data_IF_030370950906
#
_entry.id   IF_030370950906
#
_cell.length_a   1.000
_cell.length_b   1.000
_cell.length_c   1.000
_cell.angle_alpha   90.00
_cell.angle_beta   90.00
_cell.angle_gamma   90.00
#
_symmetry.space_group_name_H-M   'P 1'
#
loop_
_entity.id
_entity.type
_entity.pdbx_description
1 polymer ?
#
# COMPACT_ATOMS: atom_id res chain seq x y z
N UNK A 1 -78.30 17.86 6.94
CA UNK A 1 -76.92 17.51 7.98
C UNK A 1 -76.19 16.65 6.55
N UNK A 2 -75.35 17.59 6.28
CA UNK A 2 -74.54 16.76 5.19
C UNK A 2 -72.81 17.40 5.24
N UNK A 3 -72.16 15.97 5.08
CA UNK A 3 -70.90 15.99 4.87
C UNK A 3 -70.06 16.78 5.47
N UNK A 4 -68.68 15.88 6.13
CA UNK A 4 -67.75 15.87 6.53
C UNK A 4 -66.31 16.03 5.45
N UNK A 5 -66.06 17.02 4.80
CA UNK A 5 -64.76 17.07 4.30
C UNK A 5 -63.78 16.73 5.20
N UNK A 6 -62.88 16.05 4.61
CA UNK A 6 -61.62 14.97 4.92
C UNK A 6 -61.01 15.78 4.10
N UNK A 7 -60.12 16.81 4.93
CA UNK A 7 -59.05 17.00 3.98
C UNK A 7 -57.24 16.10 3.80
N UNK A 8 -57.51 15.82 2.38
CA UNK A 8 -56.62 14.48 2.08
C UNK A 8 -55.14 15.53 2.22
N UNK A 9 -53.87 14.74 2.59
CA UNK A 9 -52.79 15.41 2.36
C UNK A 9 -51.50 15.04 1.73
N UNK A 10 -50.38 15.66 1.58
CA UNK A 10 -49.30 15.41 1.08
C UNK A 10 -48.04 15.79 1.40
N UNK A 11 -47.62 14.56 2.04
CA UNK A 11 -46.35 14.52 2.61
C UNK A 11 -45.21 14.29 1.46
N UNK A 12 -44.53 14.75 0.93
CA UNK A 12 -43.66 14.73 0.07
C UNK A 12 -42.47 13.83 0.49
N UNK A 13 -42.33 12.74 0.12
CA UNK A 13 -41.12 12.04 0.91
C UNK A 13 -40.15 12.13 -0.39
N UNK A 14 -39.01 12.86 0.02
CA UNK A 14 -37.93 13.19 -1.05
C UNK A 14 -37.04 11.87 -0.45
N UNK A 15 -37.12 11.14 -1.46
CA UNK A 15 -36.50 9.79 -1.13
C UNK A 15 -34.82 10.42 -2.18
N UNK A 16 -33.68 10.63 -1.66
CA UNK A 16 -32.50 10.83 -1.42
C UNK A 16 -31.97 9.61 -1.87
N UNK A 17 -32.38 9.24 -3.18
CA UNK A 17 -30.98 8.57 -4.08
C UNK A 17 -29.58 8.56 -3.91
N UNK A 18 -29.16 8.13 -2.55
CA UNK A 18 -27.68 8.28 -2.29
C UNK A 18 -27.18 7.20 -3.69
N UNK A 19 -26.54 8.19 -4.60
CA UNK A 19 -25.39 6.86 -5.12
C UNK A 19 -24.45 6.12 -4.49
N UNK A 20 -24.88 4.96 -4.22
CA UNK A 20 -23.91 4.12 -3.46
C UNK A 20 -22.62 4.23 -4.31
N UNK A 21 -21.67 4.83 -3.39
CA UNK A 21 -20.03 4.80 -4.24
C UNK A 21 -20.09 3.60 -4.62
N UNK A 22 -19.74 2.59 -6.27
CA UNK A 22 -19.14 1.22 -6.40
C UNK A 22 -17.68 1.06 -5.82
N UNK A 23 -18.03 0.17 -4.78
CA UNK A 23 -16.19 -0.08 -4.61
C UNK A 23 -15.92 -0.60 -5.39
N UNK A 24 -14.02 -0.27 -5.58
CA UNK A 24 -13.67 -1.07 -6.42
C UNK A 24 -12.98 -2.16 -6.00
N UNK A 25 -13.36 -3.23 -6.92
CA UNK A 25 -13.24 -4.75 -6.53
C UNK A 25 -12.04 -4.89 -6.30
N UNK A 26 -10.89 -5.94 -5.37
CA UNK A 26 -9.75 -6.33 -4.91
C UNK A 26 -9.48 -7.02 -5.95
N UNK A 27 -8.41 -7.15 -6.38
CA UNK A 27 -7.73 -8.15 -6.83
C UNK A 27 -8.07 -9.41 -6.83
N UNK A 28 -8.19 -10.14 -7.78
CA UNK A 28 -7.78 -11.57 -7.58
C UNK A 28 -6.81 -12.12 -7.09
N UNK A 29 -6.62 -13.79 -7.18
CA UNK A 29 -5.21 -14.28 -6.87
C UNK A 29 -4.49 -14.33 -7.69
N UNK A 30 -4.70 -14.09 -9.60
CA UNK A 30 -3.97 -14.46 -10.20
C UNK A 30 -3.05 -12.41 -10.33
N UNK A 31 -4.21 -11.62 -10.37
CA UNK A 31 -4.31 -10.47 -10.39
C UNK A 31 -3.24 -9.38 -9.33
N UNK A 32 -3.12 -10.17 -8.09
CA UNK A 32 -2.41 -10.36 -6.37
C UNK A 32 -1.21 -11.05 -6.89
N UNK A 33 -0.71 -11.70 -7.49
CA UNK A 33 0.57 -12.23 -7.53
C UNK A 33 1.51 -11.64 -8.68
N UNK A 34 0.41 -11.23 -9.58
CA UNK A 34 1.64 -9.98 -10.81
C UNK A 34 1.64 -9.06 -10.22
N UNK A 35 0.48 -8.65 -9.72
CA UNK A 35 0.94 -6.88 -8.68
C UNK A 35 1.87 -7.34 -7.75
N UNK A 36 2.75 -8.18 -7.11
CA UNK A 36 3.25 -8.80 -6.47
C UNK A 36 4.85 -8.17 -6.80
N UNK A 37 4.81 -9.37 -7.95
CA UNK A 37 6.05 -9.07 -8.77
C UNK A 37 6.28 -8.13 -9.44
N UNK A 38 5.44 -6.93 -9.88
CA UNK A 38 5.73 -5.33 -10.53
C UNK A 38 5.70 -4.70 -9.13
N UNK A 39 5.37 -4.90 -7.81
CA UNK A 39 5.25 -3.84 -6.35
C UNK A 39 7.13 -3.95 -5.99
N UNK A 40 7.56 -5.49 -6.19
CA UNK A 40 9.08 -5.75 -5.54
C UNK A 40 9.81 -5.34 -6.90
N UNK A 41 9.10 -5.14 -7.47
CA UNK A 41 10.16 -5.05 -8.89
C UNK A 41 10.51 -3.31 -8.60
N UNK A 42 9.66 -2.71 -8.39
CA UNK A 42 9.41 -0.98 -8.55
C UNK A 42 10.40 -0.48 -7.31
N UNK A 43 10.19 -1.17 -6.18
CA UNK A 43 10.42 -1.00 -4.64
C UNK A 43 12.26 -1.65 -4.95
N UNK A 44 12.46 -2.76 -5.48
CA UNK A 44 13.95 -2.65 -6.21
C UNK A 44 14.39 -1.86 -6.98
N UNK A 45 14.12 -1.55 -7.61
CA UNK A 45 14.88 -0.36 -8.89
C UNK A 45 14.74 0.85 -7.74
N UNK A 46 13.82 1.36 -7.24
CA UNK A 46 14.43 2.53 -6.05
C UNK A 46 15.48 2.26 -5.00
N UNK A 47 16.03 1.10 -4.91
CA UNK A 47 16.68 0.62 -4.19
C UNK A 47 18.56 0.52 -5.26
N UNK A 48 17.92 0.21 -5.89
CA UNK A 48 19.50 0.14 -7.27
C UNK A 48 20.00 1.51 -8.17
N UNK A 49 18.68 2.33 -7.93
CA UNK A 49 19.28 3.28 -8.67
C UNK A 49 19.26 5.01 -7.90
N UNK A 50 18.45 4.40 -6.83
CA UNK A 50 18.26 5.49 -6.13
C UNK A 50 16.72 5.90 -6.14
N UNK A 51 15.98 6.80 -5.50
CA UNK A 51 15.36 7.52 -5.67
C UNK A 51 14.42 8.25 -7.04
N UNK A 52 13.84 7.81 -7.89
CA UNK A 52 13.66 8.01 -9.07
C UNK A 52 12.65 9.79 -8.83
N UNK A 53 12.77 10.96 -9.53
CA UNK A 53 12.66 12.39 -8.88
C UNK A 53 11.09 12.12 -9.45
N UNK A 54 10.08 10.91 -9.66
CA UNK A 54 9.00 11.45 -9.81
C UNK A 54 8.42 10.42 -8.40
N UNK A 55 9.49 9.73 -7.53
CA UNK A 55 8.96 9.64 -6.21
C UNK A 55 9.43 11.25 -5.51
N UNK A 56 8.41 11.74 -4.98
CA UNK A 56 8.22 13.05 -4.09
C UNK A 56 8.12 13.16 -3.19
N UNK A 57 7.58 12.03 -2.41
CA UNK A 57 7.36 11.96 -0.79
C UNK A 57 8.61 10.79 -0.27
N UNK A 58 9.46 11.21 -0.13
CA UNK A 58 10.65 10.22 0.11
C UNK A 58 10.61 9.61 1.72
N UNK A 59 9.72 8.42 2.41
CA UNK A 59 9.28 7.74 3.26
C UNK A 59 8.75 6.70 3.20
N UNK A 60 9.05 6.24 4.44
CA UNK A 60 8.96 4.51 4.57
C UNK A 60 7.43 4.10 3.76
N UNK A 61 6.09 5.29 4.00
CA UNK A 61 4.95 4.79 3.45
C UNK A 61 5.01 5.49 2.01
N UNK A 62 5.94 6.50 1.60
CA UNK A 62 5.87 7.03 0.40
C UNK A 62 6.36 6.13 -0.69
N UNK A 63 7.54 4.96 -0.47
CA UNK A 63 7.77 3.83 -0.86
C UNK A 63 6.92 3.21 -1.51
N UNK A 64 5.84 2.78 -0.81
CA UNK A 64 4.62 1.94 -0.45
C UNK A 64 3.64 2.50 -1.36
N UNK A 65 3.55 3.41 -1.38
CA UNK A 65 2.15 4.25 -2.05
C UNK A 65 2.95 4.61 -3.44
N UNK A 66 4.30 5.11 -3.61
CA UNK A 66 5.02 5.05 -5.33
C UNK A 66 4.91 3.58 -5.76
N UNK A 67 5.78 2.38 -5.06
CA UNK A 67 5.68 1.07 -5.78
C UNK A 67 4.00 0.78 -5.79
N UNK A 68 3.17 1.24 -5.28
CA UNK A 68 1.86 0.17 -5.18
C UNK A 68 1.43 1.23 -6.65
N UNK A 69 1.37 2.55 -6.77
CA UNK A 69 0.51 3.13 -7.60
C UNK A 69 1.25 3.04 -9.31
N UNK A 70 2.49 2.83 -9.00
CA UNK A 70 3.08 2.34 -10.14
C UNK A 70 3.31 0.66 -10.84
N UNK A 71 2.98 -0.10 -9.85
CA UNK A 71 2.39 -1.38 -10.10
C UNK A 71 0.88 -1.92 -11.00
N UNK A 72 0.02 -0.65 -10.02
CA UNK A 72 -1.40 -0.55 -11.27
C UNK A 72 -1.29 0.26 -12.35
N UNK A 73 -0.61 0.86 -12.63
CA UNK A 73 -0.44 1.66 -13.91
C UNK A 73 -0.58 0.46 -15.16
N UNK A 74 -0.66 0.59 -16.25
CA UNK A 74 0.21 0.04 -17.86
C UNK A 74 1.34 -0.01 -17.72
N UNK A 75 2.21 -1.16 -18.10
CA UNK A 75 3.81 -0.82 -17.88
C UNK A 75 4.09 -0.98 -19.57
N UNK A 76 3.96 0.18 -20.36
CA UNK A 76 3.97 0.25 -21.77
C UNK A 76 5.44 0.64 -21.75
N UNK A 77 6.23 0.76 -22.95
CA UNK A 77 7.52 1.47 -23.40
C UNK A 77 7.97 2.39 -22.96
N UNK A 78 6.78 3.42 -23.06
CA UNK A 78 6.57 5.12 -22.20
C UNK A 78 7.05 4.83 -20.44
N UNK A 79 5.94 4.31 -19.94
CA UNK A 79 6.06 3.74 -18.39
C UNK A 79 7.85 3.51 -18.31
N UNK A 80 7.65 2.33 -18.83
CA UNK A 80 9.45 2.03 -18.26
C UNK A 80 10.71 2.76 -18.98
N UNK A 81 10.43 3.90 -19.96
CA UNK A 81 11.32 5.09 -19.99
C UNK A 81 10.99 6.13 -18.88
N UNK A 82 9.85 6.18 -18.16
CA UNK A 82 10.27 7.28 -17.34
C UNK A 82 10.35 7.10 -16.04
N UNK A 83 10.23 5.70 -15.23
CA UNK A 83 11.05 4.85 -14.38
C UNK A 83 11.83 4.55 -14.23
N UNK A 84 12.80 4.71 -15.58
CA UNK A 84 14.24 4.21 -15.92
C UNK A 84 14.61 2.29 -15.23
N UNK A 85 13.56 1.51 -16.01
CA UNK A 85 13.36 0.23 -15.70
C UNK A 85 14.62 -0.17 -16.93
N UNK A 86 14.83 -0.97 -16.97
CA UNK A 86 15.26 -2.16 -18.05
C UNK A 86 13.92 -2.91 -18.68
N UNK A 87 14.37 -2.87 -19.97
CA UNK A 87 12.97 -4.31 -20.38
C UNK A 87 13.76 -5.87 -20.39
N UNK A 88 14.38 -5.91 -19.18
CA UNK A 88 14.99 -7.38 -18.99
C UNK A 88 14.40 -7.60 -17.16
N UNK A 89 13.72 -9.11 -17.56
CA UNK A 89 13.06 -9.89 -16.44
C UNK A 89 12.14 -9.00 -16.05
N UNK A 90 10.81 -8.59 -16.84
CA UNK A 90 9.73 -7.86 -16.58
C UNK A 90 8.53 -8.72 -16.10
N UNK A 91 7.63 -8.56 -14.61
CA UNK A 91 6.59 -9.08 -14.82
C UNK A 91 5.64 -9.28 -16.04
N UNK A 92 4.72 -10.10 -16.50
CA UNK A 92 3.89 -10.45 -16.64
C UNK A 92 3.06 -8.88 -17.11
N UNK A 93 2.41 -8.39 -17.98
CA UNK A 93 1.61 -7.07 -17.82
C UNK A 93 0.09 -7.18 -16.74
N UNK A 94 0.17 -6.51 -16.05
CA UNK A 94 -1.13 -6.84 -15.20
C UNK A 94 -2.63 -6.55 -15.98
N UNK A 95 -3.41 -7.55 -16.25
CA UNK A 95 -4.49 -7.13 -16.66
C UNK A 95 -5.57 -6.46 -15.73
N UNK A 96 -5.70 -5.30 -15.38
CA UNK A 96 -6.79 -4.57 -14.37
C UNK A 96 -7.92 -3.67 -15.57
N UNK A 97 -9.21 -3.31 -15.00
CA UNK A 97 -9.98 -2.76 -14.92
C UNK A 97 -9.89 -1.49 -14.90
N UNK A 98 -10.03 -0.36 -15.37
CA UNK A 98 -9.92 0.93 -14.91
C UNK A 98 -9.92 1.83 -13.33
N UNK A 99 -10.89 1.01 -13.13
CA UNK A 99 -11.57 0.65 -11.49
C UNK A 99 -10.28 0.51 -10.55
N UNK A 100 -9.73 -0.38 -11.21
CA UNK A 100 -8.75 -1.21 -9.92
C UNK A 100 -6.97 -0.58 -10.56
N UNK A 101 -7.05 0.05 -11.64
CA UNK A 101 -6.05 0.64 -11.65
C UNK A 101 -5.76 1.94 -10.65
N UNK A 102 -6.93 2.29 -10.10
CA UNK A 102 -7.29 3.50 -8.95
C UNK A 102 -7.01 2.83 -7.40
N UNK A 103 -6.67 1.93 -7.55
CA UNK A 103 -6.89 1.31 -5.72
C UNK A 103 -5.51 2.30 -5.15
N UNK A 104 -4.81 2.27 -5.57
CA UNK A 104 -3.59 3.28 -4.82
C UNK A 104 -3.51 4.59 -4.85
N UNK A 105 -4.66 5.00 -5.48
CA UNK A 105 -4.79 6.33 -5.46
C UNK A 105 -5.96 6.67 -4.35
N UNK A 106 -6.74 5.70 -3.91
CA UNK A 106 -7.97 5.57 -2.96
C UNK A 106 -7.50 5.59 -1.87
N UNK A 107 -6.44 5.52 -0.83
CA UNK A 107 -6.50 4.75 0.22
C UNK A 107 -7.40 5.45 1.38
N UNK A 108 -8.13 4.55 2.17
CA UNK A 108 -8.82 4.89 3.36
C UNK A 108 -8.08 5.56 4.46
N UNK A 109 -8.81 7.00 4.72
CA UNK A 109 -7.89 8.35 5.61
C UNK A 109 -8.42 8.00 7.01
N UNK A 110 -9.26 7.33 7.43
CA UNK A 110 -10.11 7.45 8.20
C UNK A 110 -11.33 8.48 8.00
N UNK A 111 -12.37 8.32 9.05
CA UNK A 111 -13.52 9.26 8.72
C UNK A 111 -14.59 9.00 7.65
N UNK A 112 -14.58 8.30 7.09
CA UNK A 112 -14.85 7.91 5.73
C UNK A 112 -14.66 8.33 4.41
N UNK A 113 -13.23 9.31 4.49
CA UNK A 113 -12.26 10.44 3.47
C UNK A 113 -11.27 8.75 2.96
N UNK A 114 -11.10 8.98 1.38
CA UNK A 114 -10.32 8.38 0.89
C UNK A 114 -9.58 9.76 -0.33
N UNK A 115 -8.43 9.06 -0.46
CA UNK A 115 -7.69 10.26 -0.97
C UNK A 115 -5.90 8.79 -1.46
N UNK A 116 -5.24 10.09 -2.23
CA UNK A 116 -3.83 9.41 -2.86
C UNK A 116 -3.03 9.63 -1.64
N UNK A 117 -3.27 10.08 -0.71
CA UNK A 117 -2.17 9.81 0.56
C UNK A 117 -2.86 9.53 1.56
N UNK A 118 -1.70 8.54 2.47
CA UNK A 118 -1.72 8.27 3.62
C UNK A 118 -0.25 7.85 4.30
N UNK A 119 -0.27 7.98 5.21
CA UNK A 119 1.11 7.82 6.62
C UNK A 119 0.47 6.16 7.14
N UNK A 120 2.34 5.41 7.55
CA UNK A 120 2.53 4.70 8.32
C UNK A 120 1.19 3.99 8.72
N UNK A 121 0.70 5.03 9.80
CA UNK A 121 0.04 4.57 11.16
C UNK A 121 -1.91 4.25 10.15
N UNK A 122 -2.05 5.09 9.06
CA UNK A 122 -3.23 4.86 8.20
C UNK A 122 -3.37 3.51 7.79
N UNK A 123 -1.59 2.69 6.74
CA UNK A 123 -1.97 1.93 6.36
C UNK A 123 -2.14 0.87 7.10
N UNK A 124 -1.38 0.92 8.32
CA UNK A 124 -1.76 -0.02 9.08
C UNK A 124 -3.57 -0.52 9.64
N UNK A 125 -3.65 0.92 9.83
CA UNK A 125 -5.22 1.18 10.59
C UNK A 125 -6.30 0.77 9.48
N UNK A 126 -6.29 0.44 8.39
CA UNK A 126 -7.35 0.88 7.21
C UNK A 126 -7.39 0.33 5.71
N UNK A 127 -5.60 -0.08 5.40
CA UNK A 127 -5.76 -0.23 4.21
C UNK A 127 -4.64 -1.26 4.09
N UNK A 128 -4.23 -2.24 5.25
CA UNK A 128 -3.85 -3.54 5.10
C UNK A 128 -4.31 -4.47 5.95
N UNK A 129 -4.11 -5.60 6.17
CA UNK A 129 -4.17 -6.47 7.71
C UNK A 129 -3.70 -7.51 7.95
N UNK A 130 -3.51 -8.13 9.29
CA UNK A 130 -2.26 -8.62 10.17
C UNK A 130 -2.48 -9.74 9.13
N UNK A 131 -1.51 -10.30 8.32
CA UNK A 131 -0.92 -11.59 8.18
C UNK A 131 -0.64 -12.57 9.54
N UNK A 132 0.63 -12.30 9.99
CA UNK A 132 1.15 -12.85 11.25
C UNK A 132 2.25 -12.24 11.61
N UNK A 133 2.44 -12.66 12.85
CA UNK A 133 3.77 -11.65 13.83
C UNK A 133 4.78 -12.97 13.52
N UNK A 134 4.89 -14.09 13.22
CA UNK A 134 5.68 -14.84 12.19
C UNK A 134 6.58 -14.33 11.02
N UNK A 135 7.57 -13.68 10.68
CA UNK A 135 8.28 -13.19 9.51
C UNK A 135 8.34 -14.57 8.59
N UNK A 136 8.28 -15.92 8.43
CA UNK A 136 8.29 -16.87 7.66
C UNK A 136 6.59 -16.96 6.75
N UNK A 137 5.77 -16.51 7.37
CA UNK A 137 4.78 -15.96 6.78
C UNK A 137 4.48 -15.32 5.49
N UNK A 138 5.44 -14.44 5.43
CA UNK A 138 5.65 -13.04 4.61
C UNK A 138 5.52 -13.54 3.20
N UNK A 139 5.17 -13.09 2.22
CA UNK A 139 5.06 -12.80 0.81
C UNK A 139 5.60 -12.10 0.54
N UNK A 140 6.61 -12.07 -0.74
CA UNK A 140 6.90 -10.54 -1.26
C UNK A 140 6.05 -9.61 -1.71
N UNK A 141 6.11 -8.19 -0.98
CA UNK A 141 4.96 -7.50 -1.46
C UNK A 141 4.21 -7.40 0.21
N UNK A 142 4.58 -7.77 1.04
CA UNK A 142 3.97 -8.05 2.02
C UNK A 142 4.71 -7.27 3.12
N UNK A 143 4.12 -6.08 3.78
CA UNK A 143 4.43 -4.92 4.76
C UNK A 143 4.83 -5.68 6.30
N UNK A 144 6.59 -4.92 6.54
CA UNK A 144 6.84 -5.41 8.35
C UNK A 144 6.96 -4.81 8.98
N UNK A 145 5.66 -3.60 10.05
CA UNK A 145 5.64 -2.98 10.68
C UNK A 145 5.88 -3.13 11.88
N UNK A 146 6.22 -1.89 12.47
CA UNK A 146 7.68 -1.31 13.83
C UNK A 146 6.68 -0.24 14.13
N UNK A 147 6.24 -0.77 15.42
CA UNK A 147 5.48 0.58 16.28
C UNK A 147 7.14 1.93 17.21
N UNK A 148 7.32 2.51 16.84
CA UNK A 148 8.44 3.61 17.06
C UNK A 148 7.30 4.79 17.72
N UNK A 149 6.34 4.64 18.35
CA UNK A 149 5.33 5.87 19.13
C UNK A 149 4.99 6.03 18.27
N UNK A 150 5.36 7.97 17.80
CA UNK A 150 4.72 8.66 16.93
C UNK A 150 4.98 8.18 15.30
N UNK A 151 6.11 7.99 15.13
CA UNK A 151 7.10 7.65 13.76
C UNK A 151 6.74 6.30 13.09
N UNK A 152 5.84 5.85 13.07
CA UNK A 152 5.40 4.25 13.03
C UNK A 152 6.10 3.94 11.69
N UNK A 153 7.01 3.11 11.56
CA UNK A 153 8.04 2.58 10.40
C UNK A 153 7.48 1.22 10.23
N UNK A 154 7.53 1.44 8.49
CA UNK A 154 7.71 -0.21 7.77
C UNK A 154 8.88 -0.26 6.82
N UNK A 155 8.68 -1.54 6.58
CA UNK A 155 9.58 -2.12 5.43
C UNK A 155 9.06 -3.29 4.54
N UNK A 156 9.26 -3.79 3.48
CA UNK A 156 8.43 -4.12 2.40
C UNK A 156 9.55 -5.52 2.32
N UNK A 157 8.82 -6.70 2.81
CA UNK A 157 9.28 -7.70 2.25
C UNK A 157 9.53 -8.56 0.99
N UNK A 158 10.47 -8.52 0.29
CA UNK A 158 11.15 -8.55 -0.80
C UNK A 158 11.45 -10.05 -1.03
N UNK A 159 11.07 -10.73 -0.21
CA UNK A 159 11.07 -12.20 -0.39
C UNK A 159 12.38 -13.49 0.42
N UNK A 160 13.76 -12.51 0.47
CA UNK A 160 14.81 -12.80 1.05
C UNK A 160 15.32 -11.30 1.97
N UNK A 161 15.04 -9.96 1.70
CA UNK A 161 15.55 -9.49 2.43
C UNK A 161 14.61 -7.91 2.63
N UNK A 162 14.31 -6.97 2.98
CA UNK A 162 13.74 -5.79 3.64
C UNK A 162 14.72 -4.46 2.24
N UNK A 163 13.37 -4.07 2.05
CA UNK A 163 13.41 -2.48 1.28
C UNK A 163 12.89 -1.98 2.12
N UNK A 164 13.52 -0.60 2.39
CA UNK A 164 12.76 0.42 3.41
C UNK A 164 13.19 2.02 3.21
N UNK A 165 13.33 2.78 3.32
CA UNK A 165 13.36 4.56 3.91
C UNK A 165 13.55 4.94 4.81
N UNK A 166 14.79 5.50 5.30
CA UNK A 166 14.75 6.03 6.97
C UNK A 166 13.76 7.26 7.70
N UNK A 167 13.15 7.35 6.35
CA UNK A 167 12.30 8.92 6.43
C UNK A 167 12.67 10.12 6.74
N UNK A 168 14.07 10.51 6.45
CA UNK A 168 15.04 11.39 5.75
C UNK A 168 15.75 11.30 4.74
N UNK A 169 16.12 12.21 4.10
CA UNK A 169 17.44 12.55 3.41
C UNK A 169 18.55 13.39 3.32
N UNK A 170 19.42 13.53 2.79
CA UNK A 170 20.45 14.61 3.02
C UNK A 170 21.02 14.51 1.87
N UNK A 171 22.16 15.35 1.20
CA UNK A 171 22.22 15.63 -0.17
C UNK A 171 23.55 14.04 -0.27
N UNK A 172 23.97 13.74 0.55
CA UNK A 172 24.56 12.94 0.55
C UNK A 172 24.37 10.75 0.88
N UNK A 173 22.68 11.16 1.41
CA UNK A 173 21.96 10.19 1.76
C UNK A 173 20.80 10.31 1.17
N UNK A 174 20.55 9.09 0.36
CA UNK A 174 19.40 9.30 -0.22
C UNK A 174 18.00 8.14 0.42
N UNK A 175 18.25 7.98 2.04
CA UNK A 175 17.59 7.53 2.72
C UNK A 175 16.66 5.98 2.44
N UNK A 176 17.13 5.59 1.08
CA UNK A 176 16.95 4.03 0.86
C UNK A 176 17.41 3.07 1.37
N UNK A 177 16.95 2.13 1.79
CA UNK A 177 18.18 0.87 2.69
C UNK A 177 17.62 -0.63 2.19
N UNK A 178 18.58 -1.24 2.56
CA UNK A 178 18.43 -3.00 2.59
C UNK A 178 18.66 -3.73 3.41
N UNK A 179 18.36 -4.29 3.68
CA UNK A 179 18.75 -5.69 4.80
C UNK A 179 18.58 -7.15 4.67
N UNK A 180 19.30 -8.34 4.87
CA UNK A 180 18.93 -9.38 4.86
C UNK A 180 17.97 -9.52 6.48
N UNK A 181 16.82 -10.61 6.07
CA UNK A 181 16.54 -11.02 7.46
C UNK A 181 17.83 -11.65 8.42
N UNK A 182 18.50 -12.15 8.09
CA UNK A 182 19.68 -12.78 8.86
C UNK A 182 19.94 -10.90 9.67
N UNK A 183 20.77 -10.49 9.10
CA UNK A 183 21.04 -8.99 9.38
C UNK A 183 20.24 -7.93 10.28
N UNK A 184 19.03 -8.13 10.02
CA UNK A 184 18.12 -7.74 10.93
C UNK A 184 17.87 -8.52 11.73
N UNK A 185 17.89 -9.71 12.12
CA UNK A 185 17.45 -10.82 13.62
C UNK A 185 18.76 -10.34 14.20
N UNK A 186 20.05 -10.28 13.72
CA UNK A 186 21.39 -9.68 14.65
C UNK A 186 21.50 -8.36 15.13
N UNK A 187 20.79 -7.10 14.18
CA UNK A 187 21.06 -5.67 14.90
C UNK A 187 21.35 -5.95 16.50
N UNK A 188 22.08 -4.45 16.73
CA UNK A 188 22.25 -4.41 18.16
C UNK A 188 21.14 -3.36 18.59
N UNK A 189 20.21 -2.72 17.78
CA UNK A 189 19.31 -2.00 18.34
C UNK A 189 18.19 -2.86 18.41
N UNK A 190 17.64 -3.68 18.76
CA UNK A 190 16.30 -5.16 19.13
C UNK A 190 14.92 -4.27 18.99
N UNK A 191 14.75 -2.82 18.84
CA UNK A 191 13.62 -2.89 18.48
C UNK A 191 13.24 -3.25 17.03
N UNK A 192 13.97 -3.50 16.42
CA UNK A 192 13.90 -3.58 14.74
C UNK A 192 14.05 -5.05 14.41
N UNK A 193 14.02 -5.99 15.28
CA UNK A 193 14.17 -7.02 15.41
C UNK A 193 12.80 -8.07 15.33
N UNK A 194 12.53 -8.51 13.86
CA UNK A 194 10.91 -9.01 13.38
C UNK A 194 10.69 -9.84 13.89
N UNK A 195 10.45 -9.74 15.39
CA UNK A 195 10.52 -11.39 16.25
C UNK A 195 9.15 -11.31 16.89
N UNK A 196 7.80 -12.48 16.86
CA UNK A 196 7.02 -11.94 17.32
C UNK A 196 6.92 -11.72 19.25
N UNK A 197 7.85 -11.58 19.44
CA UNK A 197 8.02 -11.55 21.58
C UNK A 197 8.45 -9.95 21.31
N UNK A 198 9.05 -9.48 19.89
CA UNK A 198 9.25 -7.87 20.35
C UNK A 198 7.79 -7.07 20.18
N UNK A 199 7.76 -6.27 20.83
CA UNK A 199 6.80 -5.61 21.03
C UNK A 199 6.66 -4.25 19.83
N UNK A 200 8.18 -3.94 19.81
CA UNK A 200 7.51 -3.05 18.54
C UNK A 200 7.31 -3.65 17.14
N UNK A 201 7.46 -5.06 17.01
CA UNK A 201 6.83 -5.35 15.83
C UNK A 201 5.61 -5.83 16.01
N UNK A 202 5.00 -5.32 15.16
CA UNK A 202 3.30 -5.34 15.14
C UNK A 202 2.98 -6.59 14.46
N UNK A 203 3.69 -6.10 13.21
CA UNK A 203 3.65 -8.66 12.61
C UNK A 203 3.90 -8.14 10.78
N UNK A 204 3.66 -8.85 10.38
CA UNK A 204 3.51 -9.06 8.51
C UNK A 204 2.26 -8.32 8.35
N UNK A 205 1.88 -7.66 7.30
CA UNK A 205 0.99 -7.17 7.44
C UNK A 205 0.33 -7.42 5.38
N UNK A 206 -0.82 -7.15 4.40
CA UNK A 206 -1.04 -7.53 3.50
C UNK A 206 -1.90 -6.38 3.06
N UNK A 207 -1.76 -6.16 1.93
CA UNK A 207 -2.73 -4.33 1.45
C UNK A 207 -3.77 -5.10 1.25
N UNK A 208 -4.89 -4.27 1.50
CA UNK A 208 -6.15 -4.78 1.33
C UNK A 208 -6.76 -5.07 -0.08
N UNK A 209 -6.37 -4.39 -0.90
CA UNK A 209 -6.94 -5.00 -2.58
C UNK A 209 -6.10 -6.13 -3.00
N UNK A 210 -5.52 -6.89 -2.15
CA UNK A 210 -4.74 -8.54 -2.26
C UNK A 210 -5.66 -9.54 -2.08
N UNK A 211 -5.86 -10.70 -2.89
CA UNK A 211 -6.16 -11.70 -2.77
C UNK A 211 -5.18 -12.57 -2.52
N UNK A 212 -5.89 -13.78 -1.52
CA UNK A 212 -4.92 -14.73 -1.56
C UNK A 212 -4.28 -16.00 -2.46
#
# INVERSE_FOLDING_TARGET
MTALIRSLGLLALLLSAGARAVETPPLDPQQSQVFRAWFVRIAQEQLSQGPSPRWYQQDCAGLVRFAANEALKVHDDKWLRSNGLSNRYLPPELQLSDAQRGLAQQWQQGGGKVGPYVNAIKLIQFNSHLVSRDVAQARPGDLMFFDQGDDQHLMIWMGRYIAYHTGTSTPTDNGMRSASLQQLMTWKDTRWIPDAANPNFIGVYRLNFLSQ
#
